data_IF_166016717125
#
_entry.id   IF_166016717125
#
_cell.length_a   1.000
_cell.length_b   1.000
_cell.length_c   1.000
_cell.angle_alpha   90.00
_cell.angle_beta   90.00
_cell.angle_gamma   90.00
#
_symmetry.space_group_name_H-M   'P 1'
#
loop_
_entity.id
_entity.type
_entity.pdbx_description
1 polymer ?
#
# COMPACT_ATOMS: atom_id res chain seq x y z
N UNK A 1 17.24 -13.78 10.59
CA UNK A 1 17.63 -12.38 10.52
C UNK A 1 17.17 -11.40 9.34
N UNK A 2 17.43 -10.22 10.18
CA UNK A 2 16.72 -8.95 9.28
C UNK A 2 17.48 -8.38 8.31
N UNK A 3 17.83 -8.51 7.37
CA UNK A 3 18.77 -7.96 6.01
C UNK A 3 18.31 -6.55 5.93
N UNK A 4 19.24 -5.42 5.91
CA UNK A 4 19.34 -3.96 5.66
C UNK A 4 18.20 -3.63 4.28
N UNK A 5 18.22 -4.97 3.27
CA UNK A 5 17.24 -4.71 2.08
C UNK A 5 15.75 -4.81 2.24
N UNK A 6 15.63 -5.93 3.57
CA UNK A 6 14.22 -5.86 4.13
C UNK A 6 13.45 -4.78 5.10
N UNK A 7 14.78 -4.69 5.39
CA UNK A 7 14.43 -3.41 5.89
C UNK A 7 13.78 -2.11 5.61
N UNK A 8 14.46 -1.60 4.44
CA UNK A 8 14.47 -0.74 3.78
C UNK A 8 13.09 -0.80 2.88
N UNK A 9 12.30 -2.21 2.45
CA UNK A 9 11.39 -2.34 2.22
C UNK A 9 10.17 -2.26 2.87
N UNK A 10 10.39 -2.50 4.17
CA UNK A 10 9.45 -2.24 5.26
C UNK A 10 9.19 -0.84 5.18
N UNK A 11 10.31 0.25 5.64
CA UNK A 11 10.33 1.49 5.49
C UNK A 11 9.80 2.39 4.59
N UNK A 12 10.07 1.67 2.93
CA UNK A 12 9.47 2.53 1.60
C UNK A 12 7.80 1.80 1.84
N UNK A 13 7.61 0.85 2.07
CA UNK A 13 6.19 0.69 2.30
C UNK A 13 5.19 1.30 3.15
N UNK A 14 6.14 1.51 4.68
CA UNK A 14 4.70 2.57 5.45
C UNK A 14 5.00 3.98 4.92
N UNK A 15 6.05 4.04 4.36
CA UNK A 15 6.00 5.74 4.28
C UNK A 15 5.09 6.10 2.83
N UNK A 16 5.04 5.05 1.90
CA UNK A 16 4.33 5.04 0.59
C UNK A 16 2.53 5.04 1.24
N UNK A 17 2.37 3.98 2.48
CA UNK A 17 0.84 4.00 2.81
C UNK A 17 0.89 5.32 3.60
N UNK A 18 1.48 5.68 4.23
CA UNK A 18 1.30 6.98 4.81
C UNK A 18 0.92 7.81 3.78
N UNK A 19 1.87 8.36 2.65
CA UNK A 19 0.99 9.58 1.63
C UNK A 19 0.30 8.61 0.70
N UNK A 20 0.14 7.79 0.61
CA UNK A 20 -1.40 6.96 -0.39
C UNK A 20 -2.74 7.64 0.40
N UNK A 21 -2.60 7.11 1.91
CA UNK A 21 -3.56 7.39 2.64
C UNK A 21 -3.39 8.29 3.15
N UNK A 22 -2.44 8.98 3.68
CA UNK A 22 -2.94 10.18 3.99
C UNK A 22 -2.86 11.28 2.94
N UNK A 23 -2.78 11.37 1.58
CA UNK A 23 -3.05 11.90 0.62
C UNK A 23 -4.08 11.97 0.27
N UNK A 24 -5.03 10.60 -0.06
CA UNK A 24 -6.34 10.70 -0.05
C UNK A 24 -7.24 11.48 0.48
N UNK A 25 -7.23 11.15 2.01
CA UNK A 25 -7.73 11.72 3.02
C UNK A 25 -7.78 13.31 2.82
N UNK A 26 -6.68 13.87 2.91
CA UNK A 26 -6.76 15.00 3.07
C UNK A 26 -7.16 15.75 1.27
N UNK A 27 -7.52 15.00 -0.04
CA UNK A 27 -8.21 15.11 -1.00
C UNK A 27 -9.72 15.07 -0.56
N UNK A 28 -10.22 13.95 0.20
CA UNK A 28 -11.39 13.66 0.68
C UNK A 28 -11.48 14.99 1.71
N UNK A 29 -11.01 15.44 2.79
CA UNK A 29 -11.48 16.47 3.59
C UNK A 29 -11.31 18.17 2.60
N UNK A 30 -10.49 17.81 1.57
CA UNK A 30 -10.67 19.53 0.92
C UNK A 30 -11.75 19.79 0.10
N UNK A 31 -12.37 18.59 -0.60
CA UNK A 31 -13.41 18.39 -1.54
C UNK A 31 -14.69 17.73 -0.78
N UNK A 32 -15.02 16.71 -0.71
CA UNK A 32 -15.82 16.35 0.01
C UNK A 32 -16.31 17.13 1.34
N UNK A 33 -15.78 17.34 2.64
CA UNK A 33 -16.17 17.81 4.05
C UNK A 33 -15.73 19.53 3.64
N UNK A 34 -15.82 19.70 2.53
CA UNK A 34 -15.57 21.53 1.94
C UNK A 34 -14.06 22.41 2.67
N UNK A 35 -13.48 21.72 2.92
CA UNK A 35 -12.47 22.84 4.01
C UNK A 35 -11.34 23.21 2.70
N UNK A 36 -11.63 23.06 1.57
CA UNK A 36 -10.77 23.91 0.88
C UNK A 36 -9.58 23.55 -0.36
N UNK A 37 -8.97 24.45 -1.13
CA UNK A 37 -8.46 23.44 -2.52
C UNK A 37 -6.88 23.67 -1.40
N UNK A 38 -6.28 23.89 -0.16
CA UNK A 38 -5.01 23.62 0.24
C UNK A 38 -4.91 21.98 0.35
N UNK A 39 -5.82 21.82 1.52
CA UNK A 39 -6.08 20.18 1.56
C UNK A 39 -6.26 19.78 0.59
N UNK A 40 -6.86 19.84 -0.34
CA UNK A 40 -6.71 19.17 -1.88
C UNK A 40 -5.41 19.21 -2.61
N UNK A 41 -4.74 20.40 -1.92
CA UNK A 41 -3.57 20.33 -3.20
C UNK A 41 -2.68 19.52 -2.37
N UNK A 42 -2.39 19.87 -1.42
CA UNK A 42 -1.74 19.15 -0.23
C UNK A 42 -1.90 17.63 -0.22
N UNK A 43 -3.01 17.17 -0.70
CA UNK A 43 -3.36 15.78 -1.12
C UNK A 43 -2.73 15.11 -2.68
N UNK A 44 -3.29 16.15 -3.01
CA UNK A 44 -2.49 15.66 -4.42
C UNK A 44 -0.93 15.59 -4.69
N UNK A 45 -0.30 16.37 -3.65
CA UNK A 45 0.97 16.42 -3.65
C UNK A 45 1.84 15.03 -2.87
N UNK A 46 0.82 14.71 -2.11
CA UNK A 46 1.01 13.73 -1.12
C UNK A 46 1.34 12.41 -2.10
N UNK A 47 0.20 12.16 -2.88
CA UNK A 47 -0.25 10.96 -3.55
C UNK A 47 0.87 10.89 -4.65
N UNK A 48 1.22 12.07 -5.34
CA UNK A 48 2.42 12.22 -6.23
C UNK A 48 3.93 11.47 -5.53
N UNK A 49 3.93 11.84 -4.42
CA UNK A 49 5.25 11.37 -3.56
C UNK A 49 4.91 9.92 -2.99
N UNK A 50 3.63 9.16 -3.03
CA UNK A 50 4.20 8.22 -2.85
C UNK A 50 3.99 7.39 -4.02
N UNK A 51 4.26 8.00 -5.33
CA UNK A 51 3.98 7.44 -6.76
C UNK A 51 5.57 7.37 -6.86
N UNK A 52 6.49 8.38 -6.61
CA UNK A 52 7.90 8.36 -6.67
C UNK A 52 8.66 7.43 -5.00
N UNK A 53 8.09 7.55 -4.20
CA UNK A 53 8.56 5.88 -3.12
C UNK A 53 8.31 5.47 -3.47
N UNK A 54 7.34 4.81 -4.10
CA UNK A 54 7.08 3.17 -4.56
C UNK A 54 8.54 2.67 -5.89
N UNK A 55 9.23 3.99 -6.12
CA UNK A 55 10.14 3.43 -7.48
C UNK A 55 11.46 3.36 -6.76
N UNK A 56 11.27 3.90 -5.26
CA UNK A 56 12.59 3.62 -4.04
C UNK A 56 12.61 1.85 -3.57
N UNK A 57 11.67 0.97 -4.16
CA UNK A 57 11.89 -0.16 -3.82
C UNK A 57 12.73 -0.80 -4.11
N UNK A 58 13.09 -2.03 -3.30
CA UNK A 58 14.65 -2.57 -4.44
C UNK A 58 13.94 -3.76 -4.74
N UNK A 59 12.91 -3.97 -5.42
CA UNK A 59 12.08 -5.14 -5.77
C UNK A 59 12.07 -4.46 -7.51
N UNK A 60 12.22 -5.74 -8.22
CA UNK A 60 12.45 -5.39 -9.59
C UNK A 60 10.68 -5.22 -10.19
N UNK A 61 9.84 -5.84 -9.71
CA UNK A 61 8.93 -6.21 -10.81
C UNK A 61 7.57 -4.92 -10.14
N UNK A 62 7.35 -4.28 -10.50
CA UNK A 62 6.31 -3.00 -10.63
C UNK A 62 4.66 -3.56 -10.08
N UNK A 63 4.83 -4.17 -10.70
CA UNK A 63 3.00 -5.04 -10.56
C UNK A 63 3.16 -5.89 -9.29
N UNK A 64 4.06 -6.90 -9.01
CA UNK A 64 4.11 -7.13 -7.59
C UNK A 64 4.07 -6.31 -6.63
N UNK A 65 4.82 -5.33 -6.68
CA UNK A 65 5.51 -3.78 -5.83
C UNK A 65 3.71 -3.34 -5.36
N UNK A 66 3.14 -2.99 -6.78
CA UNK A 66 1.86 -2.56 -6.62
C UNK A 66 0.48 -3.22 -5.75
N UNK A 67 0.69 -4.38 -6.23
CA UNK A 67 -0.34 -5.50 -5.71
C UNK A 67 0.01 -5.53 -4.07
N UNK A 68 1.21 -5.94 -3.18
CA UNK A 68 1.55 -6.13 -1.79
C UNK A 68 1.40 -4.36 -1.52
N UNK A 69 0.99 -3.42 -2.23
CA UNK A 69 0.46 -2.00 -1.68
C UNK A 69 -0.52 -1.93 -1.64
N UNK A 70 -1.36 -2.90 -2.51
CA UNK A 70 -2.95 -2.87 -2.29
C UNK A 70 -3.48 -3.46 -1.22
N UNK A 71 -2.91 -4.40 -0.61
CA UNK A 71 -3.22 -5.32 0.29
C UNK A 71 -2.67 -4.25 1.88
N UNK A 72 -1.74 -3.79 1.66
CA UNK A 72 -1.18 -3.14 2.92
C UNK A 72 -2.24 -1.72 3.05
N UNK A 73 -2.61 -1.46 1.87
CA UNK A 73 -3.64 0.00 1.98
C UNK A 73 -4.66 -0.56 2.72
N UNK A 74 -4.93 -1.43 2.35
CA UNK A 74 -6.74 -1.44 2.51
C UNK A 74 -6.77 -1.80 4.07
N UNK A 75 -5.50 -2.55 5.13
CA UNK A 75 -5.08 -2.77 6.39
C UNK A 75 -5.02 -1.02 7.27
N UNK A 76 -4.09 -0.18 6.32
CA UNK A 76 -4.04 1.10 6.65
C UNK A 76 -4.72 1.99 7.08
N UNK A 77 -5.89 1.81 5.92
CA UNK A 77 -6.88 2.85 5.39
C UNK A 77 -7.77 1.77 7.15
N UNK A 78 -7.57 1.00 7.08
CA UNK A 78 -8.75 0.92 8.22
C UNK A 78 -8.69 1.52 9.65
N UNK A 79 -6.74 0.71 9.57
CA UNK A 79 -6.24 1.90 10.82
C UNK A 79 -6.14 3.44 10.83
N UNK A 80 -5.96 3.72 10.19
CA UNK A 80 -6.02 5.30 9.91
C UNK A 80 -7.64 5.54 10.20
N UNK A 81 -8.58 4.85 9.40
CA UNK A 81 -9.93 5.52 9.67
C UNK A 81 -10.45 4.88 11.51
N UNK A 82 -9.95 4.23 11.91
CA UNK A 82 -10.10 4.02 13.24
C UNK A 82 -9.41 5.00 14.13
N UNK A 83 -8.27 5.55 14.25
CA UNK A 83 -7.09 6.55 14.54
C UNK A 83 -7.63 7.85 14.16
N UNK A 84 -8.12 8.48 13.29
CA UNK A 84 -8.23 9.97 12.49
C UNK A 84 -9.82 9.90 12.64
N UNK A 85 -10.87 8.97 12.50
CA UNK A 85 -12.14 9.13 12.15
C UNK A 85 -13.16 8.60 13.12
N UNK A 86 -12.58 7.70 14.15
CA UNK A 86 -13.29 6.99 14.70
C UNK A 86 -13.80 6.07 14.52
N UNK A 87 -13.56 5.62 12.98
CA UNK A 87 -14.38 4.04 12.27
C UNK A 87 -14.08 3.05 13.18
N UNK A 88 -15.43 2.42 13.67
CA UNK A 88 -15.17 0.84 13.77
C UNK A 88 -15.37 0.01 12.77
N UNK A 89 -14.34 -0.69 12.57
CA UNK A 89 -14.60 -1.98 11.51
C UNK A 89 -15.13 -3.06 12.52
N UNK A 90 -16.13 -3.35 11.58
CA UNK A 90 -17.07 -4.62 12.02
C UNK A 90 -16.38 -6.21 11.32
N UNK A 91 -17.03 -7.14 11.98
CA UNK A 91 -16.20 -8.43 11.37
C UNK A 91 -15.98 -8.76 10.15
N UNK A 92 -16.86 -8.23 8.70
CA UNK A 92 -16.28 -8.13 7.75
C UNK A 92 -15.40 -7.41 7.10
N UNK A 93 -15.49 -6.06 8.02
CA UNK A 93 -13.82 -5.53 7.53
C UNK A 93 -12.87 -5.93 7.81
N UNK A 94 -12.37 -6.96 9.05
CA UNK A 94 -11.55 -7.54 9.78
C UNK A 94 -11.43 -8.89 8.58
N UNK A 95 -12.31 -9.57 8.31
CA UNK A 95 -12.05 -10.94 7.52
C UNK A 95 -11.57 -10.63 6.46
N UNK A 96 -12.34 -9.41 5.63
CA UNK A 96 -12.07 -8.87 4.27
C UNK A 96 -10.18 -8.46 4.38
N UNK A 97 -9.69 -7.88 5.18
CA UNK A 97 -8.39 -7.24 5.09
C UNK A 97 -7.50 -8.12 5.60
N UNK A 98 -7.96 -9.40 6.78
CA UNK A 98 -7.28 -10.44 6.99
C UNK A 98 -6.85 -11.11 5.17
N UNK A 99 -7.87 -11.75 4.59
CA UNK A 99 -7.72 -12.22 3.69
C UNK A 99 -6.76 -11.22 2.40
N UNK A 100 -6.63 -9.74 2.20
CA UNK A 100 -5.72 -9.14 1.61
C UNK A 100 -4.40 -9.44 2.02
N UNK A 101 -4.17 -9.23 3.30
CA UNK A 101 -2.67 -9.35 3.78
C UNK A 101 -2.39 -10.77 3.67
N UNK A 102 -3.14 -12.02 3.53
CA UNK A 102 -2.96 -12.78 3.40
C UNK A 102 -2.39 -13.47 1.56
N UNK A 103 -3.19 -12.43 0.50
CA UNK A 103 -2.66 -12.54 -0.27
C UNK A 103 -1.69 -12.22 -0.61
N UNK A 104 -1.25 -11.05 -0.07
CA UNK A 104 0.18 -10.01 -0.09
C UNK A 104 1.14 -11.31 0.53
N UNK A 105 0.50 -11.86 1.32
CA UNK A 105 2.29 -12.48 1.74
C UNK A 105 2.54 -13.71 0.93
N UNK A 106 1.23 -14.15 0.53
CA UNK A 106 1.42 -15.45 -0.61
C UNK A 106 2.36 -15.15 -1.80
N UNK A 107 1.90 -13.50 -2.31
CA UNK A 107 2.52 -12.83 -3.41
C UNK A 107 4.07 -12.92 -3.07
N UNK A 108 3.83 -12.38 -2.51
CA UNK A 108 5.40 -11.55 -1.67
C UNK A 108 6.89 -12.71 -1.07
N UNK A 109 5.75 -13.82 -0.22
CA UNK A 109 6.76 -14.75 0.52
C UNK A 109 6.92 -16.02 0.10
N UNK A 110 5.65 -16.36 -1.10
CA UNK A 110 5.94 -18.02 -1.55
C UNK A 110 7.28 -18.46 -1.94
N UNK A 111 7.35 -19.70 -1.80
CA UNK A 111 8.38 -19.74 -2.44
C UNK A 111 8.16 -20.52 -3.90
N UNK A 112 8.89 -20.06 -4.90
CA UNK A 112 8.94 -20.01 -6.60
C UNK A 112 9.68 -20.94 -7.11
N UNK A 113 9.32 -21.71 -7.94
CA UNK A 113 9.88 -23.02 -8.49
C UNK A 113 10.62 -22.14 -10.17
N UNK A 114 12.01 -22.19 -10.07
CA UNK A 114 12.39 -22.00 -11.01
C UNK A 114 12.04 -23.01 -12.32
N UNK A 115 11.55 -22.30 -13.26
CA UNK A 115 11.17 -22.70 -14.58
C UNK A 115 12.17 -22.65 -15.83
N UNK A 116 12.41 -23.83 -16.26
CA UNK A 116 13.68 -23.90 -17.82
C UNK A 116 13.04 -21.97 -18.51
N UNK A 117 13.71 -21.52 -19.08
CA UNK A 117 13.26 -20.43 -19.84
C UNK A 117 12.55 -20.79 -20.78
N UNK A 118 12.23 -21.79 -21.76
CA UNK A 118 11.43 -22.38 -22.97
C UNK A 118 9.66 -22.38 -21.75
N UNK A 119 10.40 -22.87 -20.76
CA UNK A 119 8.55 -22.91 -19.94
C UNK A 119 8.20 -21.63 -19.51
N UNK A 120 8.75 -20.80 -19.24
CA UNK A 120 8.66 -19.12 -18.59
C UNK A 120 8.17 -18.34 -19.74
N UNK A 121 8.41 -18.75 -21.06
CA UNK A 121 8.30 -18.13 -22.07
C UNK A 121 6.87 -17.95 -22.51
N UNK A 122 6.28 -19.42 -22.28
CA UNK A 122 4.86 -19.53 -22.29
C UNK A 122 3.61 -19.63 -21.85
N UNK A 123 4.32 -18.56 -20.07
CA UNK A 123 3.00 -18.67 -18.82
C UNK A 123 3.32 -17.43 -19.16
#
# INVERSE_FOLDING_TARGET
>A
MWDVTVLRSIGFFALAALAEIGGAWLVWQGVREHRGLLFAGLGVLALGAYGFVATLQPHPHFGRILAAYGGVFVAGSLVWGMLVDGFRPDRWDLAGAALCLAGVAVMMYAPRVRLPSALANTM
#
